data_IF_332022296969
#
_entry.id   IF_332022296969
#
_cell.length_a   1.000
_cell.length_b   1.000
_cell.length_c   1.000
_cell.angle_alpha   90.00
_cell.angle_beta   90.00
_cell.angle_gamma   90.00
#
_symmetry.space_group_name_H-M   'P 1'
#
loop_
_entity.id
_entity.type
_entity.pdbx_description
1 polymer ?
#
# COMPACT_ATOMS: atom_id res chain seq x y z
N UNK A 1 11.39 -20.22 -0.76
CA UNK A 1 11.86 -19.15 -0.33
C UNK A 1 13.38 -18.61 -0.69
N UNK A 2 13.53 -17.66 -0.52
CA UNK A 2 14.84 -16.77 -1.37
C UNK A 2 15.79 -15.86 -0.28
N UNK A 3 15.08 -15.81 1.29
CA UNK A 3 16.05 -15.00 2.20
C UNK A 3 14.88 -15.51 3.70
N UNK A 4 15.68 -15.30 4.98
CA UNK A 4 15.06 -15.26 5.96
C UNK A 4 15.92 -14.35 6.99
N UNK A 5 15.04 -13.91 7.52
CA UNK A 5 15.19 -12.75 8.51
C UNK A 5 14.97 -13.16 10.16
N UNK A 6 16.03 -13.00 10.69
CA UNK A 6 15.57 -13.73 12.26
C UNK A 6 16.63 -12.87 13.05
N UNK A 7 16.26 -12.46 14.21
CA UNK A 7 17.09 -11.09 14.62
C UNK A 7 18.09 -10.20 14.57
N UNK A 8 17.07 -9.89 13.11
CA UNK A 8 18.56 -8.73 12.22
C UNK A 8 19.09 -8.98 11.36
N UNK A 9 19.08 -10.46 11.48
CA UNK A 9 20.63 -11.13 10.09
C UNK A 9 19.75 -11.79 9.15
N UNK A 10 19.88 -11.73 8.10
CA UNK A 10 19.72 -11.87 6.77
C UNK A 10 20.10 -13.43 6.64
N UNK A 11 19.79 -14.57 6.27
CA UNK A 11 19.49 -16.34 6.10
C UNK A 11 19.28 -15.93 5.18
N UNK A 12 20.28 -16.93 3.74
CA UNK A 12 20.05 -17.53 2.98
C UNK A 12 19.48 -19.23 2.94
N UNK A 13 18.23 -19.76 2.84
CA UNK A 13 17.75 -21.05 3.63
C UNK A 13 18.51 -21.89 2.94
N UNK A 14 18.77 -23.23 2.95
CA UNK A 14 18.82 -24.43 2.41
C UNK A 14 18.02 -24.83 3.00
N UNK A 15 18.24 -26.89 2.33
CA UNK A 15 16.76 -27.96 1.83
C UNK A 15 16.91 -28.14 3.45
N UNK A 16 18.37 -27.99 4.62
CA UNK A 16 17.90 -28.54 6.01
C UNK A 16 17.67 -27.26 6.87
N UNK A 17 17.52 -25.92 6.27
CA UNK A 17 17.08 -24.67 6.85
C UNK A 17 15.75 -24.94 7.97
N UNK A 18 15.45 -24.99 9.10
CA UNK A 18 14.09 -24.76 9.96
C UNK A 18 13.69 -23.26 10.59
N UNK A 19 12.52 -23.00 9.95
CA UNK A 19 11.60 -22.03 9.72
C UNK A 19 11.53 -22.03 11.84
N UNK A 20 10.95 -20.89 12.14
CA UNK A 20 11.13 -20.54 13.68
C UNK A 20 9.79 -19.32 13.26
N UNK A 21 9.06 -19.68 14.71
CA UNK A 21 8.14 -18.47 14.93
C UNK A 21 9.48 -16.73 15.21
N UNK A 22 8.07 -15.92 14.41
CA UNK A 22 9.57 -14.80 14.37
C UNK A 22 10.06 -14.41 13.38
N UNK A 23 10.44 -15.71 12.53
CA UNK A 23 11.22 -15.57 11.33
C UNK A 23 10.50 -14.24 10.40
N UNK A 24 10.83 -13.71 9.41
CA UNK A 24 10.37 -12.92 8.44
C UNK A 24 11.01 -13.68 6.74
N UNK A 25 9.98 -14.38 6.41
CA UNK A 25 10.35 -15.10 4.70
C UNK A 25 10.21 -14.61 3.93
N UNK A 26 11.41 -14.31 3.22
CA UNK A 26 10.91 -13.60 1.79
C UNK A 26 11.03 -14.76 0.62
N UNK A 27 9.96 -14.97 0.05
CA UNK A 27 9.45 -15.84 -1.58
C UNK A 27 9.55 -14.99 -2.50
N UNK A 28 10.03 -15.51 -3.90
CA UNK A 28 9.77 -15.16 -5.26
C UNK A 28 8.74 -16.14 -5.58
N UNK A 29 7.60 -15.48 -6.47
CA UNK A 29 6.47 -16.73 -6.66
C UNK A 29 5.73 -15.86 -8.10
N UNK A 30 5.39 -16.21 -8.86
CA UNK A 30 3.66 -15.55 -9.76
C UNK A 30 2.86 -15.24 -8.93
N UNK A 31 1.82 -14.55 -8.97
CA UNK A 31 0.65 -14.21 -8.21
C UNK A 31 -0.25 -15.52 -7.55
N UNK A 32 -0.27 -16.66 -9.06
CA UNK A 32 -1.10 -17.86 -8.57
C UNK A 32 -0.25 -18.60 -8.01
N UNK A 33 1.14 -19.26 -8.22
CA UNK A 33 1.60 -19.70 -7.01
C UNK A 33 2.31 -19.25 -5.94
N UNK A 34 1.69 -18.00 -5.23
CA UNK A 34 1.68 -17.59 -4.04
C UNK A 34 0.72 -17.49 -3.51
N UNK A 35 -0.71 -17.50 -3.93
CA UNK A 35 -1.87 -17.77 -4.24
C UNK A 35 -2.08 -19.18 -3.26
N UNK A 36 -1.61 -20.54 -4.16
CA UNK A 36 -1.59 -21.89 -3.93
C UNK A 36 -0.85 -21.91 -2.63
N UNK A 37 0.39 -21.43 -2.59
CA UNK A 37 1.05 -21.64 -1.22
C UNK A 37 0.75 -21.24 0.01
N UNK A 38 -0.11 -19.77 0.14
CA UNK A 38 -0.61 -19.45 1.08
C UNK A 38 -1.92 -20.42 1.58
N UNK A 39 -2.70 -21.22 0.50
CA UNK A 39 -3.86 -21.93 0.78
C UNK A 39 -3.08 -22.91 1.64
N UNK A 40 -2.38 -23.64 0.94
CA UNK A 40 -1.46 -25.25 1.58
C UNK A 40 -1.40 -25.05 2.98
N UNK A 41 -1.04 -23.53 2.86
CA UNK A 41 -0.08 -23.44 4.54
C UNK A 41 -1.49 -22.98 5.73
N UNK A 42 -2.67 -22.87 5.48
CA UNK A 42 -4.11 -22.24 5.81
C UNK A 42 -3.64 -21.19 6.49
N UNK A 43 -3.06 -19.90 5.09
CA UNK A 43 -2.67 -19.18 5.70
C UNK A 43 -3.81 -18.00 4.20
N UNK A 44 -5.24 -17.56 4.86
CA UNK A 44 -5.96 -17.35 3.39
C UNK A 44 -5.23 -16.04 3.10
N UNK A 45 -5.19 -15.72 2.45
CA UNK A 45 -5.14 -14.31 1.43
C UNK A 45 -6.48 -13.44 1.69
N UNK A 46 -7.14 -12.81 2.15
CA UNK A 46 -8.19 -12.25 2.27
C UNK A 46 -8.16 -11.00 1.04
N UNK A 47 -8.66 -11.36 -0.04
CA UNK A 47 -8.69 -10.11 -0.85
C UNK A 47 -9.37 -8.63 -0.41
N UNK A 48 -8.74 -7.88 -0.80
CA UNK A 48 -9.07 -6.12 -0.12
C UNK A 48 -10.82 -6.06 -0.89
N UNK A 49 -11.60 -5.39 -0.37
CA UNK A 49 -12.97 -5.16 -1.03
C UNK A 49 -13.11 -3.74 -0.66
N UNK A 50 -12.51 -2.78 -0.67
CA UNK A 50 -12.36 -1.51 -0.13
C UNK A 50 -10.78 -0.61 0.19
N UNK A 51 -10.79 0.51 -0.25
CA UNK A 51 -9.86 1.27 -0.82
C UNK A 51 -9.98 2.25 0.04
N UNK A 52 -9.30 3.22 0.77
CA UNK A 52 -9.21 4.41 0.98
C UNK A 52 -7.85 5.07 0.33
N UNK A 53 -8.04 6.38 -0.58
CA UNK A 53 -7.07 7.10 -1.28
C UNK A 53 -6.77 8.42 -0.76
N UNK A 54 -5.56 9.08 -0.03
CA UNK A 54 -5.57 10.26 -0.08
C UNK A 54 -4.39 10.76 -1.00
N UNK A 55 -4.76 11.69 -1.81
CA UNK A 55 -4.30 12.63 -3.14
C UNK A 55 -4.80 11.31 -4.51
N UNK A 56 -5.20 12.25 -5.08
CA UNK A 56 -6.06 12.40 -6.61
C UNK A 56 -4.83 12.26 -7.82
N UNK A 57 -3.34 12.12 -7.37
CA UNK A 57 -2.66 12.46 -8.84
C UNK A 57 -2.56 10.72 -9.63
N UNK A 58 -1.69 11.22 -10.49
CA UNK A 58 -1.79 9.80 -11.98
C UNK A 58 -1.81 8.64 -11.24
N UNK A 59 -0.72 8.45 -10.57
CA UNK A 59 -0.34 6.77 -9.19
C UNK A 59 -2.06 6.34 -8.78
N UNK A 60 -2.81 7.57 -8.30
CA UNK A 60 -4.05 7.26 -7.61
C UNK A 60 -5.17 7.00 -8.63
N UNK A 61 -5.50 7.83 -10.07
CA UNK A 61 -5.91 7.08 -11.09
C UNK A 61 -6.08 5.97 -11.48
N UNK A 62 -4.26 5.49 -11.95
CA UNK A 62 -4.39 4.21 -12.35
C UNK A 62 -4.56 2.86 -11.25
N UNK A 63 -4.18 3.53 -10.34
CA UNK A 63 -4.27 2.30 -9.28
C UNK A 63 -6.03 2.03 -8.98
N UNK A 64 -6.84 3.36 -9.25
CA UNK A 64 -8.01 3.09 -8.62
C UNK A 64 -8.73 2.34 -9.64
N UNK A 65 -8.52 2.71 -11.35
CA UNK A 65 -8.98 1.65 -12.24
C UNK A 65 -8.70 0.17 -12.18
N UNK A 66 -7.51 -0.06 -12.19
CA UNK A 66 -7.05 -1.83 -11.24
C UNK A 66 -7.93 -1.88 -10.51
N UNK A 67 -8.40 -1.56 -9.19
CA UNK A 67 -9.23 -1.96 -8.15
C UNK A 67 -10.40 -1.77 -8.44
N UNK A 68 -10.86 -0.88 -9.46
CA UNK A 68 -12.36 -0.58 -9.90
C UNK A 68 -12.40 -2.12 -10.99
N UNK A 69 -12.12 -2.35 -11.79
CA UNK A 69 -12.06 -3.64 -12.38
C UNK A 69 -12.01 -4.65 -11.68
N UNK A 70 -10.79 -4.82 -10.68
CA UNK A 70 -11.25 -6.53 -9.68
C UNK A 70 -12.37 -6.37 -8.34
N UNK A 71 -13.39 -5.04 -8.90
CA UNK A 71 -14.23 -5.31 -8.09
C UNK A 71 -14.51 -4.37 -6.45
N UNK A 72 -12.91 -3.44 -6.13
CA UNK A 72 -13.03 -3.08 -4.82
C UNK A 72 -13.15 -1.68 -5.12
N UNK A 73 -14.33 -1.36 -3.70
CA UNK A 73 -14.90 0.07 -4.16
C UNK A 73 -13.46 1.29 -3.10
N UNK A 74 -13.54 2.07 -4.14
CA UNK A 74 -12.43 3.30 -3.83
C UNK A 74 -13.05 4.29 -3.69
N UNK A 75 -12.26 4.74 -2.50
CA UNK A 75 -12.51 6.42 -2.27
C UNK A 75 -11.31 6.85 -2.45
N UNK A 76 -11.85 8.07 -3.14
CA UNK A 76 -10.22 8.94 -3.26
C UNK A 76 -10.42 10.26 -2.29
N UNK A 77 -9.12 10.83 -1.53
CA UNK A 77 -9.61 12.01 -1.14
C UNK A 77 -8.81 12.52 -1.47
N UNK A 78 -8.82 13.77 -2.30
CA UNK A 78 -8.59 15.18 -2.77
C UNK A 78 -8.61 16.42 -2.65
N UNK A 79 -8.00 17.24 -2.53
CA UNK A 79 -7.75 18.81 -1.96
C UNK A 79 -8.24 19.47 -2.91
N UNK A 80 -7.77 19.02 -4.25
CA UNK A 80 -7.41 20.02 -5.34
C UNK A 80 -9.37 20.18 -6.17
N UNK A 81 -10.59 20.96 -5.82
CA UNK A 81 -11.49 20.91 -6.85
C UNK A 81 -12.00 20.32 -7.93
N UNK A 82 -10.79 21.53 -9.15
CA UNK A 82 -10.47 21.23 -10.37
C UNK A 82 -10.29 19.64 -10.46
N UNK A 83 -8.79 19.40 -9.80
CA UNK A 83 -8.72 17.72 -9.86
C UNK A 83 -10.22 16.57 -9.82
N UNK A 84 -10.55 16.71 -8.45
CA UNK A 84 -11.93 15.99 -7.98
C UNK A 84 -12.64 16.19 -9.41
N UNK A 85 -13.20 17.22 -9.82
CA UNK A 85 -13.81 17.24 -11.18
C UNK A 85 -13.79 15.74 -12.21
N UNK A 86 -11.94 15.94 -12.48
CA UNK A 86 -11.63 14.90 -13.53
C UNK A 86 -11.71 13.91 -13.69
N UNK A 87 -11.30 13.48 -11.78
CA UNK A 87 -11.33 11.91 -11.40
C UNK A 87 -12.80 11.44 -11.68
N UNK A 88 -14.14 12.23 -10.44
CA UNK A 88 -14.98 12.02 -11.26
C UNK A 88 -15.73 11.54 -12.48
N UNK A 89 -15.03 12.08 -13.52
CA UNK A 89 -15.63 11.97 -14.68
C UNK A 89 -14.70 10.70 -15.46
N UNK A 90 -13.53 10.70 -15.03
CA UNK A 90 -12.67 9.38 -15.13
C UNK A 90 -13.07 8.31 -14.73
N UNK A 91 -13.53 8.54 -13.26
CA UNK A 91 -13.74 7.12 -12.78
C UNK A 91 -15.46 7.37 -11.92
N UNK A 92 -16.04 7.29 -12.61
CA UNK A 92 -17.33 7.51 -12.31
C UNK A 92 -17.55 6.09 -11.17
N UNK A 93 -17.03 5.18 -10.79
CA UNK A 93 -17.55 4.15 -10.01
C UNK A 93 -16.58 4.33 -8.47
N UNK A 94 -16.36 5.02 -8.52
CA UNK A 94 -15.41 5.66 -7.11
C UNK A 94 -15.90 7.06 -6.89
N UNK A 95 -15.46 6.90 -5.77
CA UNK A 95 -16.21 8.01 -4.49
C UNK A 95 -15.08 8.97 -4.64
N UNK A 96 -15.29 10.20 -5.11
CA UNK A 96 -14.18 11.34 -5.07
C UNK A 96 -14.85 12.36 -3.76
N UNK A 97 -13.74 12.33 -2.80
CA UNK A 97 -13.94 13.37 -1.80
C UNK A 97 -12.91 14.40 -1.88
N UNK A 98 -13.55 15.74 -2.10
CA UNK A 98 -13.09 17.11 -1.83
C UNK A 98 -12.48 17.24 -0.48
N UNK A 99 -11.61 16.97 -0.16
CA UNK A 99 -11.09 17.04 1.34
C UNK A 99 -9.65 17.18 1.43
N UNK A 100 -9.16 18.09 2.43
CA UNK A 100 -8.02 18.01 2.64
C UNK A 100 -7.66 16.65 3.12
N UNK A 101 -6.89 15.47 2.97
CA UNK A 101 -6.26 14.59 3.62
C UNK A 101 -5.62 14.63 4.98
N UNK A 102 -5.02 15.99 5.72
CA UNK A 102 -4.60 15.82 6.65
C UNK A 102 -5.97 16.05 7.69
N UNK A 103 -7.24 16.23 7.78
CA UNK A 103 -8.15 16.48 8.48
C UNK A 103 -8.91 15.09 8.86
N UNK A 104 -8.30 14.85 9.91
CA UNK A 104 -8.30 13.61 10.82
C UNK A 104 -9.51 13.20 11.20
N UNK A 105 -10.26 14.00 11.05
CA UNK A 105 -12.00 13.99 12.08
C UNK A 105 -12.91 13.55 10.76
N UNK A 106 -12.28 14.22 9.35
CA UNK A 106 -12.91 13.89 8.47
C UNK A 106 -12.15 12.46 7.65
N UNK A 107 -11.27 11.81 7.88
CA UNK A 107 -10.83 10.20 7.84
C UNK A 107 -11.65 9.44 8.29
N UNK A 108 -11.44 9.44 9.88
CA UNK A 108 -12.90 8.85 10.27
C UNK A 108 -14.40 8.84 10.18
N UNK A 109 -14.80 9.89 10.14
CA UNK A 109 -15.91 9.97 9.18
C UNK A 109 -16.62 9.57 8.22
N UNK A 110 -15.31 9.33 7.42
CA UNK A 110 -15.29 8.21 5.94
C UNK A 110 -14.73 6.89 6.03
N UNK A 111 -15.12 6.58 7.55
CA UNK A 111 -14.81 5.00 8.16
C UNK A 111 -13.53 4.49 7.62
N UNK A 112 -12.53 5.16 8.18
CA UNK A 112 -10.83 4.84 8.21
C UNK A 112 -10.62 3.71 8.79
N UNK A 113 -11.71 3.19 9.68
CA UNK A 113 -11.93 2.31 10.79
C UNK A 113 -11.91 0.80 10.12
N UNK A 114 -12.82 1.09 9.24
CA UNK A 114 -13.17 0.05 8.96
C UNK A 114 -12.63 -0.32 7.01
N UNK A 115 -11.37 0.62 6.90
CA UNK A 115 -10.96 0.33 5.70
C UNK A 115 -10.03 -0.61 5.42
N UNK A 116 -10.43 -1.58 4.32
CA UNK A 116 -9.51 -2.77 4.20
C UNK A 116 -8.34 -2.60 2.87
N UNK A 117 -8.04 -1.69 2.80
CA UNK A 117 -6.67 -0.72 2.29
C UNK A 117 -6.88 0.80 2.34
N UNK A 118 -5.55 1.25 2.77
CA UNK A 118 -5.08 2.65 3.09
C UNK A 118 -4.16 2.94 2.14
N UNK A 119 -3.80 3.84 1.19
CA UNK A 119 -3.01 4.27 0.22
C UNK A 119 -2.83 5.29 0.66
N UNK A 120 -1.62 6.19 1.24
CA UNK A 120 -1.17 7.22 0.92
C UNK A 120 0.11 7.88 -0.52
N UNK A 121 -0.83 8.84 -0.94
CA UNK A 121 -0.02 8.98 -2.83
C UNK A 121 -0.15 10.74 -2.56
N UNK A 122 0.32 11.11 -1.80
CA UNK A 122 0.35 12.76 -1.58
C UNK A 122 1.59 13.07 -2.47
N UNK A 123 1.51 14.17 -2.70
CA UNK A 123 3.35 14.63 -3.12
C UNK A 123 4.15 14.94 -2.17
N UNK A 124 3.75 14.98 -0.65
CA UNK A 124 4.49 15.02 0.27
C UNK A 124 4.86 13.90 0.86
N UNK A 125 6.18 13.45 1.12
CA UNK A 125 6.57 12.22 1.86
C UNK A 125 6.11 12.16 2.86
N UNK A 126 6.33 13.15 3.64
CA UNK A 126 6.32 13.59 5.64
C UNK A 126 4.82 13.22 5.62
N UNK A 127 4.18 13.85 4.72
CA UNK A 127 2.26 14.02 5.15
C UNK A 127 2.25 12.26 4.80
N UNK A 128 2.51 11.77 3.67
CA UNK A 128 2.27 10.17 3.29
C UNK A 128 2.29 9.43 4.56
N UNK A 129 4.02 9.72 5.17
CA UNK A 129 4.14 8.94 6.72
C UNK A 129 3.21 9.23 7.47
N UNK A 130 3.05 10.46 8.23
CA UNK A 130 2.38 10.75 8.95
C UNK A 130 0.72 10.05 8.85
N UNK A 131 0.20 10.18 7.93
CA UNK A 131 -1.10 9.76 7.18
C UNK A 131 -1.03 8.14 7.50
N UNK A 132 -0.39 7.46 7.08
CA UNK A 132 0.06 6.05 7.04
C UNK A 132 0.12 5.60 8.45
N UNK A 133 0.61 6.43 9.54
CA UNK A 133 0.90 5.95 10.86
C UNK A 133 -0.53 6.15 11.52
N UNK A 134 -1.15 7.07 11.44
CA UNK A 134 -2.82 7.71 11.60
C UNK A 134 -3.68 6.74 11.03
N UNK A 135 -3.53 6.08 9.99
CA UNK A 135 -4.42 5.00 9.53
C UNK A 135 -4.21 3.69 10.22
N UNK A 136 -2.73 3.42 10.21
CA UNK A 136 -2.21 2.25 11.46
C UNK A 136 -2.98 2.33 12.99
N UNK A 137 -2.73 3.35 13.14
CA UNK A 137 -3.71 3.47 14.92
C UNK A 137 -5.28 3.27 14.78
N UNK A 138 -5.50 3.59 13.69
CA UNK A 138 -7.31 3.10 13.56
C UNK A 138 -7.26 2.32 12.77
N UNK A 139 -6.84 1.83 11.44
CA UNK A 139 -7.36 0.78 10.85
C UNK A 139 -6.64 -0.61 11.15
N UNK A 140 -7.15 -1.87 10.94
CA UNK A 140 -6.32 -3.55 10.40
C UNK A 140 -5.82 -3.29 9.09
N UNK A 141 -6.29 -2.50 8.19
CA UNK A 141 -6.21 -2.95 6.68
C UNK A 141 -5.18 -2.79 6.27
N UNK A 142 -4.80 -3.24 4.86
CA UNK A 142 -3.18 -2.76 4.55
C UNK A 142 -3.09 -1.38 3.89
N UNK A 143 -1.78 -0.93 4.36
CA UNK A 143 -1.00 -0.03 4.54
C UNK A 143 0.05 0.44 3.41
N UNK A 144 -0.20 1.09 2.20
CA UNK A 144 0.71 1.84 1.22
C UNK A 144 0.84 3.10 1.27
N UNK A 145 2.41 3.07 1.33
CA UNK A 145 3.03 4.59 1.23
C UNK A 145 3.76 4.78 0.38
N UNK A 146 3.50 6.00 -0.45
CA UNK A 146 4.47 6.39 -1.76
C UNK A 146 5.56 6.90 -1.00
N UNK A 147 6.61 7.27 -1.11
CA UNK A 147 7.98 8.20 -0.82
C UNK A 147 8.70 8.25 -2.31
N UNK A 148 8.69 9.29 -2.25
CA UNK A 148 9.42 9.57 -3.54
C UNK A 148 11.02 10.31 -3.44
N UNK A 149 11.86 10.29 -1.82
CA UNK A 149 13.04 10.39 -1.57
C UNK A 149 13.74 9.02 -1.07
N UNK A 150 14.75 8.87 -1.00
CA UNK A 150 15.29 7.80 -0.12
C UNK A 150 16.37 8.44 0.95
N UNK A 151 16.66 9.51 0.91
CA UNK A 151 17.57 10.16 2.23
C UNK A 151 17.27 9.56 3.81
N UNK A 152 16.00 9.15 3.63
CA UNK A 152 15.70 8.88 5.20
C UNK A 152 15.25 7.48 5.07
N UNK A 153 15.28 6.88 4.03
CA UNK A 153 14.99 5.25 4.20
C UNK A 153 15.30 4.58 5.55
N UNK A 154 16.34 4.32 5.40
CA UNK A 154 17.19 4.12 7.44
C UNK A 154 16.23 4.21 8.50
N UNK A 155 15.55 5.67 8.39
CA UNK A 155 14.41 5.93 9.62
C UNK A 155 13.18 5.43 9.11
N UNK A 156 12.43 5.29 7.94
CA UNK A 156 11.80 4.62 7.31
C UNK A 156 11.58 3.34 7.79
N UNK A 157 13.02 2.84 7.55
CA UNK A 157 12.63 1.25 7.56
C UNK A 157 12.42 0.81 9.30
N UNK A 158 12.24 1.62 10.05
CA UNK A 158 12.17 1.76 11.67
C UNK A 158 10.77 1.86 12.06
N UNK A 159 9.89 2.26 11.01
CA UNK A 159 8.63 2.62 11.45
C UNK A 159 7.88 2.09 10.30
N UNK A 160 6.92 0.85 11.29
CA UNK A 160 5.93 0.16 10.53
C UNK A 160 4.56 0.91 9.58
N UNK A 161 5.16 1.33 8.20
CA UNK A 161 4.44 1.68 6.71
C UNK A 161 3.92 0.98 6.06
N UNK A 162 3.56 -0.68 6.52
CA UNK A 162 3.44 -1.47 5.47
C UNK A 162 4.09 -1.26 4.71
N UNK A 163 3.19 -1.55 3.14
CA UNK A 163 4.38 -1.64 1.66
C UNK A 163 4.70 -0.16 1.45
N UNK A 164 6.35 -0.03 1.33
CA UNK A 164 6.40 1.39 0.67
C UNK A 164 6.83 1.34 -0.51
N UNK A 165 6.36 1.94 -1.61
CA UNK A 165 7.00 2.19 -2.67
C UNK A 165 7.34 3.37 -3.21
N UNK A 166 8.54 3.27 -3.89
CA UNK A 166 8.99 4.40 -4.50
C UNK A 166 8.69 4.36 -6.22
N UNK A 167 8.13 5.23 -6.63
CA UNK A 167 8.19 5.55 -8.11
C UNK A 167 8.87 5.54 -8.84
N UNK A 168 9.88 6.23 -8.43
CA UNK A 168 11.11 6.46 -9.54
C UNK A 168 12.15 5.12 -9.52
N UNK A 169 12.11 4.26 -8.18
CA UNK A 169 13.16 3.30 -8.56
C UNK A 169 12.65 2.37 -9.49
N UNK A 170 10.77 1.98 -9.19
CA UNK A 170 10.30 0.63 -9.98
C UNK A 170 10.63 1.44 -11.90
N UNK A 171 10.34 2.67 -11.65
CA UNK A 171 10.23 3.01 -13.21
C UNK A 171 11.81 2.64 -13.67
N UNK A 172 12.80 3.47 -13.07
CA UNK A 172 14.54 3.17 -13.70
C UNK A 172 14.18 1.33 -13.69
N UNK A 173 14.15 0.54 -12.35
CA UNK A 173 14.30 -1.44 -12.61
C UNK A 173 13.42 -1.30 -13.78
N UNK A 174 12.51 -1.03 -14.43
CA UNK A 174 11.26 -1.85 -15.20
C UNK A 174 12.47 -0.86 -16.77
N UNK A 175 13.03 0.16 -17.19
CA UNK A 175 14.02 0.69 -18.07
C UNK A 175 14.99 -0.27 -17.90
N UNK A 176 15.58 -0.37 -16.61
CA UNK A 176 17.10 -1.17 -17.22
C UNK A 176 16.83 -2.76 -17.64
N UNK A 177 15.66 -3.15 -17.63
CA UNK A 177 15.14 -4.77 -18.10
C UNK A 177 14.82 -4.72 -19.48
N UNK A 178 14.65 -3.59 -20.13
CA UNK A 178 14.90 -3.58 -21.85
C UNK A 178 15.69 -3.35 -21.76
#
# INVERSE_FOLDING_TARGET
VCAVERDGGVIIPNGNFVLQTGDQVTFLATQEKAHEFFQRINMPVRPVRNALIVGGGAIAYYLSQELLENHVRVRIVERDPARCNVLAESLPEAQILNEDGSNRDFLLSEGLESTEAFVALTNIDEENVLLTLFAKKHSKGKLVTKINRLEFDDILAGLDLGSIVYPKYMTCDYIVQY
#
